data_IF_153220934771
#
_entry.id   IF_153220934771
#
_cell.length_a   1.000
_cell.length_b   1.000
_cell.length_c   1.000
_cell.angle_alpha   90.00
_cell.angle_beta   90.00
_cell.angle_gamma   90.00
#
_symmetry.space_group_name_H-M   'P 1'
#
loop_
_entity.id
_entity.type
_entity.pdbx_description
1 polymer ?
#
# COMPACT_ATOMS: atom_id res chain seq x y z
N UNK A 1 8.55 -42.63 -17.02
CA UNK A 1 7.70 -42.10 -17.03
C UNK A 1 7.67 -40.80 -15.86
N UNK A 2 8.30 -40.41 -14.83
CA UNK A 2 8.90 -39.79 -13.51
C UNK A 2 9.21 -38.20 -14.47
N UNK A 3 10.87 -38.62 -15.50
CA UNK A 3 10.98 -37.45 -15.57
C UNK A 3 10.30 -35.95 -16.49
N UNK A 4 9.52 -37.14 -17.45
CA UNK A 4 8.38 -35.92 -18.47
C UNK A 4 7.61 -34.56 -17.09
N UNK A 5 7.22 -35.23 -16.17
CA UNK A 5 6.06 -34.99 -15.61
C UNK A 5 6.91 -33.79 -14.55
N UNK A 6 8.46 -34.20 -14.22
CA UNK A 6 9.08 -33.13 -13.01
C UNK A 6 9.51 -31.88 -13.75
N UNK A 7 10.05 -32.39 -15.21
CA UNK A 7 10.24 -30.73 -16.18
C UNK A 7 9.66 -30.16 -16.74
N UNK A 8 8.28 -30.85 -16.89
CA UNK A 8 6.91 -29.82 -17.32
C UNK A 8 6.31 -29.27 -15.87
N UNK A 9 6.61 -29.60 -14.60
CA UNK A 9 6.14 -28.73 -13.61
C UNK A 9 7.74 -28.03 -12.90
N UNK A 10 8.83 -27.89 -13.52
CA UNK A 10 9.93 -26.97 -13.07
C UNK A 10 9.17 -26.22 -14.65
N UNK A 11 9.18 -26.09 -15.95
CA UNK A 11 8.96 -25.61 -17.05
C UNK A 11 7.46 -24.31 -16.82
N UNK A 12 6.68 -24.74 -15.90
CA UNK A 12 5.44 -24.31 -15.57
C UNK A 12 5.75 -23.23 -14.66
N UNK A 13 6.72 -23.83 -13.22
CA UNK A 13 7.59 -22.62 -12.25
C UNK A 13 7.93 -21.72 -12.75
N UNK A 14 8.96 -21.83 -14.01
CA UNK A 14 9.39 -20.80 -14.52
C UNK A 14 9.28 -19.98 -15.21
N UNK A 15 7.79 -20.46 -16.03
CA UNK A 15 7.01 -19.35 -16.66
C UNK A 15 6.46 -18.39 -16.21
N UNK A 16 5.56 -19.36 -14.80
CA UNK A 16 4.79 -18.57 -13.63
C UNK A 16 5.66 -17.55 -13.09
N UNK A 17 7.14 -17.82 -12.68
CA UNK A 17 8.17 -16.68 -12.03
C UNK A 17 8.67 -15.69 -12.97
N UNK A 18 8.54 -15.82 -14.31
CA UNK A 18 8.90 -14.75 -15.33
C UNK A 18 7.64 -13.79 -15.14
N UNK A 19 6.01 -14.24 -15.51
CA UNK A 19 4.86 -13.58 -15.62
C UNK A 19 4.68 -12.89 -14.31
N UNK A 20 5.10 -13.35 -13.24
CA UNK A 20 4.99 -12.65 -11.75
C UNK A 20 5.90 -11.43 -11.44
N UNK A 21 7.10 -11.65 -12.77
CA UNK A 21 8.24 -10.67 -12.23
C UNK A 21 7.48 -9.46 -13.20
N UNK A 22 7.04 -9.82 -14.55
CA UNK A 22 6.64 -8.75 -15.45
C UNK A 22 5.38 -8.24 -15.03
N UNK A 23 4.52 -8.79 -14.42
CA UNK A 23 3.61 -8.04 -13.97
C UNK A 23 4.16 -7.50 -11.82
N UNK A 24 4.62 -7.88 -11.70
CA UNK A 24 5.01 -7.21 -10.73
C UNK A 24 5.94 -5.87 -11.13
N UNK A 25 6.92 -5.76 -12.29
CA UNK A 25 7.61 -4.09 -12.89
C UNK A 25 5.81 -3.48 -12.84
N UNK A 26 5.36 -4.56 -13.90
CA UNK A 26 4.23 -3.08 -14.22
C UNK A 26 3.70 -2.50 -13.15
N UNK A 27 2.94 -3.11 -12.07
CA UNK A 27 2.44 -2.78 -10.98
C UNK A 27 2.91 -1.80 -10.32
N UNK A 28 4.45 -1.95 -10.03
CA UNK A 28 5.32 -1.32 -9.36
C UNK A 28 5.11 0.51 -10.25
N UNK A 29 5.51 0.38 -11.88
CA UNK A 29 5.72 1.46 -12.82
C UNK A 29 4.47 2.38 -12.81
N UNK A 30 3.18 1.84 -12.55
CA UNK A 30 1.97 2.15 -12.73
C UNK A 30 1.89 3.46 -11.33
N UNK A 31 2.02 2.54 -9.52
CA UNK A 31 2.02 3.03 -8.50
C UNK A 31 2.72 4.43 -9.01
N UNK A 32 4.40 4.35 -9.62
CA UNK A 32 5.34 5.45 -9.25
C UNK A 32 4.53 6.37 -10.31
N UNK A 33 4.73 5.60 -11.45
CA UNK A 33 3.47 6.99 -12.26
C UNK A 33 1.73 7.46 -11.60
N UNK A 34 1.04 7.20 -10.58
CA UNK A 34 0.25 7.58 -10.13
C UNK A 34 0.99 8.76 -8.88
N UNK A 35 2.01 8.18 -8.30
CA UNK A 35 2.70 9.16 -7.47
C UNK A 35 3.18 10.68 -7.96
N UNK A 36 3.47 10.26 -9.11
CA UNK A 36 4.23 10.90 -9.91
C UNK A 36 3.66 12.33 -10.85
N UNK A 37 1.99 11.64 -11.02
CA UNK A 37 1.22 12.36 -11.58
C UNK A 37 0.37 13.78 -10.25
N UNK A 38 0.21 12.55 -9.11
CA UNK A 38 -0.21 13.38 -8.17
C UNK A 38 0.91 14.42 -7.81
N UNK A 39 1.89 14.89 -7.77
CA UNK A 39 3.41 15.33 -7.37
C UNK A 39 3.18 16.54 -8.62
N UNK A 40 2.70 16.12 -9.28
CA UNK A 40 2.67 17.04 -10.91
C UNK A 40 1.76 18.28 -10.69
N UNK A 41 0.63 17.12 -10.14
CA UNK A 41 -0.79 18.09 -9.85
C UNK A 41 -0.75 18.67 -8.67
N UNK A 42 0.08 18.67 -7.68
CA UNK A 42 0.41 19.30 -6.24
C UNK A 42 -0.60 18.77 -5.16
N UNK A 43 -1.07 17.59 -5.36
CA UNK A 43 -2.33 17.51 -4.80
C UNK A 43 -1.84 17.20 -2.92
N UNK A 44 -2.92 17.71 -2.61
CA UNK A 44 -2.89 17.41 -1.01
C UNK A 44 -3.17 15.88 -0.70
N UNK A 45 -3.50 15.52 0.59
CA UNK A 45 -3.79 14.39 1.35
C UNK A 45 -5.27 13.86 0.94
N UNK A 46 -6.07 15.11 0.68
CA UNK A 46 -7.54 14.77 0.89
C UNK A 46 -7.80 15.08 -0.54
N UNK A 47 -7.15 15.57 -1.79
CA UNK A 47 -6.92 15.50 -2.97
C UNK A 47 -6.58 13.42 -3.63
N UNK A 48 -5.71 13.40 -3.03
CA UNK A 48 -5.25 12.30 -3.50
C UNK A 48 -6.41 11.00 -2.85
N UNK A 49 -6.97 11.13 -1.55
CA UNK A 49 -8.04 10.34 -1.18
C UNK A 49 -9.62 10.71 -2.18
N UNK A 50 -9.79 11.99 -2.83
CA UNK A 50 -10.71 12.01 -3.68
C UNK A 50 -10.31 11.36 -5.40
N UNK A 51 -8.88 11.31 -5.27
CA UNK A 51 -9.07 10.84 -7.27
C UNK A 51 -9.14 9.19 -6.65
N UNK A 52 -8.54 8.82 -5.45
CA UNK A 52 -8.68 7.38 -5.16
C UNK A 52 -10.36 6.68 -5.05
N UNK A 53 -11.08 8.20 -4.62
CA UNK A 53 -12.84 7.70 -4.14
C UNK A 53 -13.40 7.43 -5.93
N UNK A 54 -12.83 8.01 -6.46
CA UNK A 54 -13.25 8.28 -7.57
C UNK A 54 -12.62 7.22 -9.44
N UNK A 55 -11.27 6.52 -8.61
CA UNK A 55 -11.12 5.28 -8.97
C UNK A 55 -12.16 4.22 -9.00
N UNK A 56 -12.50 3.75 -7.32
CA UNK A 56 -13.20 3.30 -7.15
C UNK A 56 -14.84 3.25 -7.97
N UNK A 57 -14.92 4.62 -8.56
CA UNK A 57 -16.18 4.64 -8.94
C UNK A 57 -16.93 5.14 -8.33
N UNK A 58 -16.97 5.93 -6.66
CA UNK A 58 -17.57 6.63 -5.93
C UNK A 58 -18.52 8.15 -6.24
N UNK A 59 -17.33 8.66 -6.90
CA UNK A 59 -17.79 10.03 -7.40
C UNK A 59 -17.57 10.62 -8.63
N UNK A 60 -17.96 11.06 -9.77
CA UNK A 60 -17.33 11.97 -10.51
C UNK A 60 -16.89 13.35 -10.39
N UNK A 61 -15.50 13.26 -10.28
CA UNK A 61 -15.49 14.39 -9.21
C UNK A 61 -15.65 15.70 -10.43
N UNK A 62 -16.49 16.94 -9.88
CA UNK A 62 -16.90 17.99 -10.37
C UNK A 62 -15.49 18.89 -9.84
N UNK A 63 -14.31 18.63 -10.07
CA UNK A 63 -13.43 19.53 -10.21
C UNK A 63 -12.38 20.10 -11.44
N UNK A 64 -13.79 21.10 -11.58
CA UNK A 64 -13.29 22.34 -12.59
C UNK A 64 -12.12 23.18 -11.94
N UNK A 65 -11.00 23.02 -11.26
CA UNK A 65 -9.97 23.01 -10.63
C UNK A 65 -8.67 22.66 -10.95
N UNK A 66 -8.40 22.63 -12.44
CA UNK A 66 -7.17 22.43 -12.40
C UNK A 66 -6.55 21.44 -13.98
N UNK A 67 -5.77 21.20 -14.28
CA UNK A 67 -5.94 19.96 -15.44
C UNK A 67 -6.46 18.88 -15.45
N UNK A 68 -7.63 18.55 -16.06
CA UNK A 68 -8.53 17.87 -15.77
C UNK A 68 -7.97 16.71 -16.82
N UNK A 69 -6.74 16.62 -17.90
CA UNK A 69 -5.98 16.18 -18.88
C UNK A 69 -5.35 14.91 -17.63
N UNK A 70 -4.55 15.87 -16.86
CA UNK A 70 -3.59 15.06 -15.71
C UNK A 70 -4.33 14.38 -14.58
N UNK A 71 -5.62 15.32 -14.28
CA UNK A 71 -6.62 14.31 -13.33
C UNK A 71 -7.01 13.13 -14.23
N UNK A 72 -7.38 13.08 -15.03
CA UNK A 72 -7.82 11.95 -15.77
C UNK A 72 -6.72 10.94 -15.68
N UNK A 73 -6.05 11.26 -16.19
CA UNK A 73 -4.71 9.85 -16.03
C UNK A 73 -4.34 9.65 -15.03
N UNK A 74 -4.57 10.08 -13.47
CA UNK A 74 -3.52 9.80 -12.78
C UNK A 74 -5.48 8.85 -12.17
N UNK A 75 -6.09 9.16 -12.03
CA UNK A 75 -7.37 8.34 -11.90
C UNK A 75 -7.76 7.11 -12.62
N UNK A 76 -7.09 7.52 -13.86
CA UNK A 76 -7.06 5.73 -14.55
C UNK A 76 -6.06 4.80 -14.47
N UNK A 77 -5.02 5.35 -13.92
CA UNK A 77 -3.90 4.86 -13.29
C UNK A 77 -4.00 4.19 -12.12
N UNK A 78 -4.79 4.21 -11.06
CA UNK A 78 -5.34 4.39 -9.94
C UNK A 78 -6.53 2.91 -9.97
N UNK A 79 -7.38 3.30 -11.18
CA UNK A 79 -8.39 2.49 -11.33
C UNK A 79 -7.49 0.97 -12.00
N UNK A 80 -6.36 1.63 -12.62
CA UNK A 80 -5.80 0.17 -13.58
C UNK A 80 -4.74 -0.74 -12.24
N UNK A 81 -4.27 0.01 -11.05
CA UNK A 81 -3.91 -0.82 -9.80
C UNK A 81 -4.92 -1.49 -9.80
N UNK A 82 -6.34 -0.78 -8.89
CA UNK A 82 -7.19 -1.57 -7.92
C UNK A 82 -7.33 -2.58 -8.99
N UNK A 83 -7.71 -2.89 -10.19
CA UNK A 83 -8.04 -3.95 -10.98
C UNK A 83 -7.16 -5.16 -11.30
N UNK A 84 -5.98 -4.60 -11.25
CA UNK A 84 -4.61 -5.74 -11.13
C UNK A 84 -4.50 -6.47 -9.60
N UNK A 85 -4.58 -5.83 -8.64
CA UNK A 85 -4.59 -6.49 -7.54
C UNK A 85 -5.90 -6.99 -7.11
N UNK A 86 -6.90 -6.73 -7.62
CA UNK A 86 -7.96 -7.98 -7.51
C UNK A 86 -7.54 -9.06 -8.30
N UNK A 87 -7.04 -9.28 -9.17
CA UNK A 87 -6.92 -10.76 -9.84
C UNK A 87 -5.41 -11.55 -9.73
N UNK A 88 -4.61 -10.41 -8.56
CA UNK A 88 -3.36 -11.78 -8.27
C UNK A 88 -3.91 -12.82 -7.55
N UNK A 89 -3.27 -13.87 -7.71
CA UNK A 89 -2.74 -15.17 -6.58
C UNK A 89 -2.47 -15.70 -5.74
N UNK A 90 -2.59 -16.26 -4.73
CA UNK A 90 -2.46 -16.35 -3.63
C UNK A 90 -0.26 -16.86 -3.65
N UNK A 91 0.35 -17.42 -4.70
CA UNK A 91 1.06 -18.11 -5.20
C UNK A 91 2.29 -17.00 -5.11
N UNK A 92 1.71 -16.26 -5.82
CA UNK A 92 2.48 -14.34 -6.70
C UNK A 92 3.11 -13.61 -4.92
N UNK A 93 1.76 -13.80 -3.98
CA UNK A 93 1.70 -13.13 -3.24
C UNK A 93 2.53 -13.46 -1.90
N UNK A 94 2.47 -14.63 -1.60
CA UNK A 94 3.90 -15.22 -0.52
C UNK A 94 5.13 -15.21 -1.16
N UNK A 95 5.75 -15.26 -2.45
CA UNK A 95 6.97 -15.13 -3.15
C UNK A 95 7.57 -13.63 -3.03
N UNK A 96 6.25 -12.62 -2.92
CA UNK A 96 6.97 -10.83 -3.14
C UNK A 96 7.27 -11.37 -1.57
N UNK A 97 6.38 -11.42 -0.21
CA UNK A 97 6.83 -11.36 1.02
C UNK A 97 7.73 -11.17 1.22
N UNK A 98 8.01 -12.67 1.10
CA UNK A 98 9.50 -13.76 0.91
C UNK A 98 10.73 -12.15 0.55
N UNK A 99 10.40 -12.21 -0.58
CA UNK A 99 11.39 -11.38 -1.65
C UNK A 99 11.32 -10.24 -0.31
N UNK A 100 10.45 -9.70 0.11
CA UNK A 100 10.41 -8.22 0.87
C UNK A 100 11.40 -8.57 2.31
N UNK A 101 11.15 -9.60 2.67
CA UNK A 101 11.84 -10.56 4.03
C UNK A 101 13.06 -9.80 3.86
N UNK A 102 13.59 -10.78 2.71
CA UNK A 102 15.36 -10.82 2.12
C UNK A 102 15.53 -9.26 1.83
N UNK A 103 14.91 -8.61 1.33
CA UNK A 103 15.30 -7.12 0.89
C UNK A 103 15.69 -6.32 2.37
N UNK A 104 14.43 -6.60 3.32
CA UNK A 104 14.93 -5.84 4.45
C UNK A 104 16.27 -6.41 5.57
N UNK A 105 16.49 -7.82 5.29
CA UNK A 105 17.77 -8.32 5.85
C UNK A 105 18.86 -7.75 4.83
N UNK A 106 18.86 -7.63 3.81
CA UNK A 106 19.93 -7.42 3.14
C UNK A 106 19.91 -5.69 3.43
N UNK A 107 18.95 -5.17 3.68
CA UNK A 107 19.40 -3.71 4.09
C UNK A 107 20.21 -3.58 5.60
N UNK A 108 20.22 -4.47 6.17
CA UNK A 108 20.83 -4.48 7.50
C UNK A 108 19.96 -3.24 8.42
N UNK A 109 18.53 -2.78 8.07
CA UNK A 109 18.16 -1.63 8.59
C UNK A 109 17.04 -1.77 9.70
N UNK A 110 17.27 -1.23 10.58
CA UNK A 110 15.98 -1.38 11.96
C UNK A 110 14.67 -0.46 11.61
N UNK A 111 14.08 -1.31 10.59
CA UNK A 111 12.93 -0.96 9.96
C UNK A 111 12.19 0.03 11.18
N UNK A 112 11.45 0.95 10.67
CA UNK A 112 10.17 1.42 10.75
C UNK A 112 8.87 0.51 10.55
N UNK A 113 8.05 -0.14 11.38
CA UNK A 113 6.58 -1.19 10.84
C UNK A 113 5.79 -0.25 10.96
N UNK A 114 4.81 -0.13 10.37
CA UNK A 114 3.50 0.53 10.41
C UNK A 114 2.01 -0.91 10.49
N UNK A 115 1.40 -0.97 11.24
CA UNK A 115 0.47 -1.66 11.09
C UNK A 115 -0.84 -1.00 10.20
N UNK A 116 -0.58 -1.56 9.30
CA UNK A 116 -1.66 -0.76 8.13
C UNK A 116 -1.25 0.56 7.86
N UNK A 117 -0.85 0.36 6.59
CA UNK A 117 -0.59 1.72 5.47
C UNK A 117 -1.18 2.21 4.06
N UNK A 118 -2.32 2.73 4.23
CA UNK A 118 -2.94 3.27 2.69
C UNK A 118 -1.91 3.65 1.51
N UNK A 119 -2.28 3.60 0.20
CA UNK A 119 -2.14 4.39 -0.66
C UNK A 119 -2.15 5.44 -0.64
N UNK A 120 -2.63 6.40 0.36
CA UNK A 120 -2.69 8.03 0.59
C UNK A 120 -1.77 8.21 1.42
N UNK A 121 -1.36 7.60 2.24
CA UNK A 121 -0.58 7.77 3.56
C UNK A 121 0.82 7.65 2.84
N UNK A 122 0.96 6.60 1.99
CA UNK A 122 2.43 5.87 1.45
C UNK A 122 2.88 7.40 0.70
N UNK A 123 2.55 7.88 -0.11
CA UNK A 123 2.33 9.69 -0.96
C UNK A 123 2.22 10.61 -0.23
N UNK A 124 1.87 10.69 0.91
CA UNK A 124 2.09 11.67 1.28
C UNK A 124 3.70 11.46 2.38
N UNK A 125 3.63 10.63 3.17
CA UNK A 125 5.23 10.43 3.83
C UNK A 125 6.22 10.70 2.67
N UNK A 126 6.02 9.94 1.60
CA UNK A 126 7.30 10.74 0.31
C UNK A 126 7.21 11.49 -0.02
N UNK A 127 5.95 12.48 -0.09
CA UNK A 127 5.79 13.89 -0.44
C UNK A 127 6.75 14.61 0.37
N UNK A 128 6.46 14.59 1.68
CA UNK A 128 7.00 15.46 2.61
C UNK A 128 8.51 14.96 2.83
N UNK A 129 9.22 14.07 3.06
CA UNK A 129 10.09 13.64 3.00
C UNK A 129 11.31 14.06 2.18
N UNK A 130 10.52 14.10 0.93
CA UNK A 130 10.95 14.86 -0.63
C UNK A 130 11.14 16.40 -0.77
N UNK A 131 10.39 16.96 0.64
CA UNK A 131 10.61 18.52 0.48
C UNK A 131 11.14 18.54 1.75
N UNK A 132 11.78 18.26 2.47
CA UNK A 132 12.70 17.99 3.61
C UNK A 132 14.33 17.58 2.67
N UNK A 133 14.27 17.52 1.71
CA UNK A 133 15.55 16.66 0.51
C UNK A 133 15.75 15.42 0.90
N UNK A 134 15.09 14.71 1.83
CA UNK A 134 15.58 13.33 1.51
C UNK A 134 14.70 11.94 0.36
N UNK A 135 15.29 11.85 0.27
CA UNK A 135 14.69 11.06 -0.91
C UNK A 135 14.95 9.73 -0.95
N UNK A 136 13.38 9.45 -1.11
CA UNK A 136 13.02 7.37 -0.57
C UNK A 136 12.28 6.95 -2.34
N UNK A 137 12.95 5.43 -2.10
CA UNK A 137 12.24 4.82 -3.01
C UNK A 137 11.28 3.81 -2.55
N UNK A 138 9.94 3.43 -3.11
CA UNK A 138 8.90 3.02 -2.57
C UNK A 138 9.00 1.69 -3.34
N UNK A 139 9.00 0.62 -2.87
CA UNK A 139 8.48 -0.51 -3.37
C UNK A 139 7.50 -1.22 -2.84
N UNK A 140 6.17 -2.11 -3.27
CA UNK A 140 5.00 -2.74 -2.61
C UNK A 140 5.18 -3.94 -3.17
N UNK A 141 5.10 -4.96 -2.19
CA UNK A 141 4.87 -6.20 -2.18
C UNK A 141 2.98 -6.58 -1.80
N UNK A 142 2.96 -7.83 -1.99
CA UNK A 142 1.57 -8.02 -1.83
C UNK A 142 1.41 -9.17 -1.41
N UNK A 143 0.44 -8.73 0.06
CA UNK A 143 -0.50 -9.44 0.87
C UNK A 143 -1.77 -9.94 0.33
N UNK A 144 -2.01 -10.65 -0.15
CA UNK A 144 -3.19 -11.31 -0.62
C UNK A 144 -4.48 -10.79 0.07
N UNK A 145 -4.11 -11.35 1.24
CA UNK A 145 -5.23 -11.48 2.17
C UNK A 145 -5.74 -10.37 3.15
N UNK A 146 -4.43 -8.89 2.37
CA UNK A 146 -4.45 -7.66 2.84
C UNK A 146 -4.94 -7.97 4.70
N UNK A 147 -3.88 -8.82 5.46
CA UNK A 147 -4.18 -8.96 6.90
C UNK A 147 -2.98 -9.16 7.30
N UNK A 148 -2.46 -8.84 8.74
CA UNK A 148 -1.14 -9.14 9.32
C UNK A 148 -0.75 -10.70 9.65
N UNK A 149 -1.96 -11.26 9.54
CA UNK A 149 -1.36 -13.04 9.71
C UNK A 149 -0.60 -13.30 8.52
N UNK A 150 -1.32 -13.05 7.21
CA UNK A 150 -0.18 -13.76 6.28
C UNK A 150 1.15 -12.66 6.49
N UNK A 151 1.35 -11.74 6.81
CA UNK A 151 2.69 -11.23 6.92
C UNK A 151 3.70 -12.02 7.87
N UNK A 152 3.02 -11.80 9.35
CA UNK A 152 3.40 -12.62 10.45
C UNK A 152 4.10 -14.22 10.27
N UNK A 153 3.27 -14.59 9.29
CA UNK A 153 3.19 -16.23 8.79
C UNK A 153 5.04 -16.06 7.53
N UNK A 154 4.98 -15.39 7.45
CA UNK A 154 6.39 -15.31 6.44
C UNK A 154 7.31 -14.55 7.74
N UNK A 155 7.35 -13.97 7.89
CA UNK A 155 8.31 -13.26 9.22
C UNK A 155 8.50 -14.40 10.45
N UNK A 156 7.37 -15.28 10.33
CA UNK A 156 8.10 -16.71 11.75
C UNK A 156 7.42 -16.43 12.67
N UNK A 157 6.50 -15.19 13.14
CA UNK A 157 6.80 -14.47 14.16
C UNK A 157 5.23 -14.34 14.48
N UNK A 158 4.86 -13.89 16.13
CA UNK A 158 3.39 -14.12 16.71
C UNK A 158 2.73 -12.95 16.50
N UNK A 159 3.49 -12.18 16.51
CA UNK A 159 2.80 -10.70 16.88
C UNK A 159 3.51 -9.48 15.85
N UNK A 160 3.06 -8.34 15.16
CA UNK A 160 4.26 -7.73 14.98
C UNK A 160 5.01 -6.52 15.73
N UNK A 161 4.89 -6.78 16.82
CA UNK A 161 5.58 -6.44 17.84
C UNK A 161 6.86 -7.64 18.56
N UNK A 162 6.43 -8.95 17.18
CA UNK A 162 7.67 -9.33 17.80
C UNK A 162 8.74 -9.69 16.46
N UNK A 163 7.65 -9.20 15.41
CA UNK A 163 8.52 -8.43 14.19
C UNK A 163 9.44 -7.14 14.12
N UNK A 164 8.64 -6.31 14.60
CA UNK A 164 10.06 -5.14 15.19
C UNK A 164 11.10 -5.85 16.20
N UNK A 165 10.70 -6.65 16.91
CA UNK A 165 12.21 -7.23 17.75
C UNK A 165 13.29 -7.37 17.38
N UNK A 166 12.37 -8.50 16.33
CA UNK A 166 13.42 -9.37 15.20
C UNK A 166 14.53 -8.12 14.40
N UNK A 167 14.04 -7.59 14.06
CA UNK A 167 14.71 -6.18 13.42
C UNK A 167 15.20 -5.19 13.89
N UNK A 168 15.24 -5.23 15.48
CA UNK A 168 15.62 -4.12 16.39
C UNK A 168 14.80 -2.51 16.02
N UNK A 169 13.64 -2.82 15.50
CA UNK A 169 12.47 -1.64 14.93
C UNK A 169 11.57 -1.27 15.62
N UNK A 170 11.11 0.18 15.10
CA UNK A 170 10.07 0.52 16.09
C UNK A 170 8.40 0.41 15.29
N UNK A 171 7.38 0.20 16.04
CA UNK A 171 6.02 -0.50 15.62
C UNK A 171 5.05 0.45 15.47
N UNK A 172 4.70 1.32 14.76
CA UNK A 172 3.20 2.21 14.59
C UNK A 172 1.85 1.14 14.39
N UNK A 173 1.25 1.23 15.27
CA UNK A 173 -0.39 0.39 15.36
C UNK A 173 -1.46 1.04 15.17
N UNK A 174 -1.28 2.77 15.16
CA UNK A 174 -1.90 3.96 15.16
C UNK A 174 -3.28 3.62 14.17
N UNK A 175 -2.56 4.20 12.95
CA UNK A 175 -3.24 3.57 11.54
C UNK A 175 -4.28 2.68 11.82
N UNK A 176 -4.07 2.03 11.64
CA UNK A 176 -4.71 0.25 11.98
C UNK A 176 -5.65 0.58 12.93
N UNK A 177 -5.65 1.19 14.00
CA UNK A 177 -6.45 1.28 15.29
C UNK A 177 -7.22 2.71 15.01
N UNK A 178 -6.41 3.80 14.49
CA UNK A 178 -7.66 4.97 13.90
C UNK A 178 -8.80 4.16 13.12
N UNK A 179 -8.21 3.13 11.82
CA UNK A 179 -9.29 2.66 10.99
C UNK A 179 -10.14 1.82 11.36
N UNK A 180 -10.07 1.37 12.35
CA UNK A 180 -10.64 0.28 12.63
C UNK A 180 -12.17 0.83 14.10
N UNK A 181 -11.02 2.13 14.82
CA UNK A 181 -12.29 2.57 15.51
C UNK A 181 -13.21 4.35 15.03
N UNK A 182 -12.53 4.68 14.04
CA UNK A 182 -13.02 5.67 13.97
C UNK A 182 -13.91 5.67 12.18
N UNK A 183 -13.46 4.73 11.05
CA UNK A 183 -13.64 4.51 9.83
C UNK A 183 -13.97 3.19 9.30
N UNK A 184 -13.92 2.39 9.91
CA UNK A 184 -14.76 0.86 9.88
C UNK A 184 -16.32 0.66 10.66
N UNK A 185 -16.25 1.41 11.81
CA UNK A 185 -17.73 1.11 12.52
C UNK A 185 -19.02 1.18 12.01
N UNK A 186 -18.78 2.11 11.16
CA UNK A 186 -20.24 2.95 10.75
C UNK A 186 -19.95 3.44 9.57
N UNK A 187 -21.35 3.10 8.33
CA UNK A 187 -20.93 3.76 7.04
C UNK A 187 -21.20 5.36 7.06
N UNK A 188 -20.84 6.51 6.52
CA UNK A 188 -20.35 7.83 6.43
C UNK A 188 -21.03 8.11 5.06
N UNK A 189 -21.50 9.28 4.35
CA UNK A 189 -21.17 10.15 3.72
C UNK A 189 -19.74 9.51 3.59
N UNK A 190 -19.32 10.33 1.78
CA UNK A 190 -17.95 10.17 1.50
C UNK A 190 -17.49 11.11 1.90
N UNK A 191 -18.02 12.49 1.65
CA UNK A 191 -17.13 13.82 2.30
C UNK A 191 -16.87 13.91 3.78
N UNK A 192 -17.88 13.37 4.38
CA UNK A 192 -17.42 12.92 6.03
C UNK A 192 -16.40 11.71 6.43
N UNK A 193 -16.39 10.60 5.39
CA UNK A 193 -15.44 9.88 5.71
C UNK A 193 -13.71 10.01 5.14
N UNK A 194 -13.66 11.04 4.09
CA UNK A 194 -12.84 12.32 3.71
C UNK A 194 -12.05 13.05 4.93
N UNK A 195 -12.76 13.45 5.44
CA UNK A 195 -12.62 14.39 6.23
C UNK A 195 -12.42 13.84 7.48
N UNK A 196 -12.70 12.31 8.25
CA UNK A 196 -12.44 11.72 8.87
C UNK A 196 -10.75 11.44 8.77
N UNK A 197 -10.49 11.02 7.18
CA UNK A 197 -9.35 10.38 6.99
C UNK A 197 -8.35 11.23 7.66
N UNK A 198 -8.33 12.67 6.78
CA UNK A 198 -7.51 13.38 7.28
C UNK A 198 -7.36 14.00 8.53
N UNK A 199 -8.41 13.95 9.21
CA UNK A 199 -8.60 14.70 10.83
C UNK A 199 -7.19 12.90 11.55
N UNK A 200 -7.30 11.52 11.37
CA UNK A 200 -7.42 10.89 12.09
C UNK A 200 -6.24 9.61 11.14
N UNK A 201 -6.03 9.91 10.26
CA UNK A 201 -4.56 8.93 9.25
C UNK A 201 -3.46 10.04 9.08
N UNK A 202 -3.93 11.25 8.35
CA UNK A 202 -2.94 12.00 7.97
C UNK A 202 -2.08 12.35 9.08
N UNK A 203 -2.46 12.65 10.21
CA UNK A 203 -1.26 13.48 11.17
C UNK A 203 -0.34 12.31 11.75
N UNK A 204 -0.84 10.55 11.78
CA UNK A 204 -0.42 9.81 11.88
C UNK A 204 0.85 9.80 10.77
N UNK A 205 0.60 9.61 9.37
CA UNK A 205 1.26 9.69 8.36
C UNK A 205 2.41 10.83 8.44
N UNK A 206 1.84 12.10 9.18
CA UNK A 206 2.83 13.23 8.76
C UNK A 206 3.81 12.88 10.27
N UNK A 207 3.45 11.89 11.39
CA UNK A 207 4.62 11.83 12.38
C UNK A 207 5.38 10.36 12.27
N UNK A 208 5.18 9.69 11.26
CA UNK A 208 6.22 8.61 10.97
C UNK A 208 6.86 9.26 10.02
N UNK A 209 6.24 10.34 8.79
CA UNK A 209 7.28 11.00 7.92
C UNK A 209 8.62 12.17 8.76
N UNK A 210 7.93 12.60 9.80
CA UNK A 210 8.62 13.22 10.65
C UNK A 210 10.25 12.30 11.51
N UNK A 211 9.51 11.40 11.92
CA UNK A 211 10.43 9.98 12.35
C UNK A 211 11.37 9.42 11.56
N UNK A 212 10.91 8.98 10.45
CA UNK A 212 12.17 8.71 9.16
C UNK A 212 12.97 9.96 9.52
N UNK A 213 12.48 11.08 8.98
CA UNK A 213 13.35 12.06 8.52
C UNK A 213 14.26 12.34 9.80
N UNK A 214 14.05 11.93 10.87
CA UNK A 214 14.85 12.49 12.17
C UNK A 214 16.09 11.21 12.09
N UNK A 215 15.82 9.95 11.82
CA UNK A 215 16.58 8.67 12.10
C UNK A 215 16.94 7.87 11.27
N UNK A 216 16.42 8.56 9.80
CA UNK A 216 17.14 8.44 8.51
C UNK A 216 16.72 6.57 8.16
N UNK A 217 15.56 6.37 8.96
CA UNK A 217 15.23 4.57 8.92
C UNK A 217 14.13 4.50 7.62
N UNK A 218 13.95 3.01 7.04
CA UNK A 218 12.99 2.72 6.10
C UNK A 218 12.07 2.08 7.09
N UNK A 219 10.76 2.12 6.25
CA UNK A 219 9.68 1.87 6.80
C UNK A 219 9.14 0.68 6.24
N UNK A 220 8.50 -0.02 6.21
CA UNK A 220 7.51 -1.16 6.16
C UNK A 220 6.09 -1.29 6.76
N UNK A 221 5.12 -1.56 5.53
CA UNK A 221 3.85 -2.10 6.42
C UNK A 221 3.34 -2.95 5.57
N UNK A 222 2.33 -3.93 7.00
CA UNK A 222 2.13 -5.50 6.29
C UNK A 222 1.08 -5.44 5.49
N UNK A 223 -0.04 -4.33 5.10
CA UNK A 223 -0.77 -4.57 4.48
C UNK A 223 -1.62 -2.85 4.31
N UNK A 224 -2.57 -2.40 2.99
CA UNK A 224 -3.09 -1.24 3.33
C UNK A 224 -4.54 -1.42 3.63
N UNK A 225 -5.43 -0.71 2.85
CA UNK A 225 -6.72 -0.31 3.22
C UNK A 225 -7.33 -0.30 2.06
N UNK A 226 -9.02 -0.97 1.35
CA UNK A 226 -9.64 -0.18 0.21
C UNK A 226 -10.53 1.10 1.20
N UNK A 227 -11.60 1.58 0.25
CA UNK A 227 -12.34 2.08 0.77
C UNK A 227 -13.61 1.51 -0.09
N UNK A 228 -14.61 1.06 0.03
CA UNK A 228 -15.90 0.19 0.22
C UNK A 228 -17.03 0.93 0.42
N UNK A 229 -17.83 0.91 -0.23
CA UNK A 229 -19.31 1.33 0.36
C UNK A 229 -20.07 0.28 0.18
N UNK A 230 -20.80 -0.16 1.44
CA UNK A 230 -21.79 -0.63 2.31
C UNK A 230 -22.38 -0.12 3.08
N UNK A 231 -24.00 -1.22 3.07
CA UNK A 231 -24.63 -0.53 4.32
C UNK A 231 -25.46 0.85 3.80
N UNK A 232 -25.29 1.70 2.83
CA UNK A 232 -25.99 2.87 2.35
C UNK A 232 -24.73 4.22 3.05
N UNK A 233 -23.47 3.70 2.93
CA UNK A 233 -22.25 4.76 3.33
C UNK A 233 -20.85 3.89 2.83
N UNK A 234 -19.95 4.85 2.84
CA UNK A 234 -18.39 4.67 2.76
C UNK A 234 -18.10 4.22 3.82
N UNK A 235 -16.73 3.22 3.90
CA UNK A 235 -16.02 2.58 5.11
C UNK A 235 -14.25 2.21 4.49
N UNK A 236 -13.67 2.44 5.20
CA UNK A 236 -12.12 2.02 5.22
C UNK A 236 -12.07 0.76 5.79
N UNK A 237 -11.31 -0.26 4.98
CA UNK A 237 -11.49 -1.47 5.57
C UNK A 237 -10.43 -2.12 5.10
N UNK A 238 -10.06 -3.69 5.79
CA UNK A 238 -8.90 -4.62 4.83
C UNK A 238 -9.77 -5.83 5.59
N UNK A 239 -8.63 -6.40 4.87
CA UNK A 239 -9.06 -8.09 5.05
C UNK A 239 -10.64 -8.15 4.62
N UNK A 240 -11.17 -7.81 3.93
CA UNK A 240 -12.73 -8.65 3.47
C UNK A 240 -12.66 -8.92 2.04
N UNK A 241 -12.43 -10.21 1.72
CA UNK A 241 -12.81 -10.55 0.52
C UNK A 241 -13.64 -10.54 -0.77
N UNK A 242 -14.72 -9.66 -0.58
CA UNK A 242 -15.13 -9.04 -1.39
C UNK A 242 -14.96 -7.57 -1.86
N UNK A 243 -13.81 -7.03 -0.93
CA UNK A 243 -13.31 -5.66 -1.62
C UNK A 243 -12.23 -5.70 -1.68
N UNK A 244 -11.02 -6.48 -1.95
CA UNK A 244 -9.36 -6.75 -1.63
C UNK A 244 -9.02 -6.29 -2.90
N UNK A 245 -8.77 -4.84 -2.62
CA UNK A 245 -7.91 -4.33 -3.67
C UNK A 245 -6.68 -3.90 -3.06
N UNK A 246 -6.58 -2.41 -2.81
CA UNK A 246 -5.44 -1.99 -2.21
C UNK A 246 -4.94 -2.44 -0.67
N UNK A 247 -5.98 -3.02 -0.30
CA UNK A 247 -5.63 -3.46 0.67
C UNK A 247 -4.51 -4.41 0.91
N UNK A 248 -4.30 -5.41 -0.58
CA UNK A 248 -3.21 -6.19 -0.58
C UNK A 248 -1.78 -5.59 -0.57
N UNK A 249 -1.78 -4.00 -0.80
CA UNK A 249 -0.53 -3.25 -1.03
C UNK A 249 0.18 -3.85 0.50
N UNK A 250 1.76 -4.10 0.01
CA UNK A 250 2.49 -4.20 1.93
C UNK A 250 3.55 -2.77 1.16
N UNK A 251 3.17 -1.75 1.55
CA UNK A 251 4.62 -0.96 0.70
C UNK A 251 6.09 -0.86 1.87
N UNK A 252 6.93 -0.95 1.45
CA UNK A 252 8.32 -0.68 1.78
C UNK A 252 8.75 0.82 1.21
N UNK A 253 9.13 1.55 2.05
CA UNK A 253 10.09 2.88 1.59
C UNK A 253 10.82 3.12 1.97
N UNK A 254 12.27 2.94 0.99
CA UNK A 254 13.48 3.10 1.48
C UNK A 254 14.39 4.09 1.20
N UNK A 255 14.34 4.75 2.73
CA UNK A 255 15.20 6.29 2.42
C UNK A 255 16.46 6.28 1.68
N UNK A 256 16.82 6.70 1.08
CA UNK A 256 18.16 6.74 -0.07
C UNK A 256 19.52 7.56 0.97
N UNK A 257 20.59 6.77 0.83
CA UNK A 257 22.13 7.69 1.57
C UNK A 257 22.34 9.02 0.92
#
# INVERSE_FOLDING_TARGET
MCVKKALKIFIFHALLCIVVYLRRDNLMMRISEAFHYASVLGLDYVSFVEGLAEAYGYTESKRLRGDIVTWSFFVRILRSIIKDLKEVSEYESTLKLEAMQSQLRSLSAEPILSDCLGLPEVYWIKSKLEQKGISVHVEFYINKKGLTTSFKKVFREETMADVARQYEGYLFNIIDHNLHEYLEKEPLELEILIQKMNQYLKPTAERIADYMANIHKNLLADHGYDIVFQNNGYIVTHGNPQFLGLSRLSPLLIVQP
#
